data_IF_519589091449
#
_entry.id   IF_519589091449
#
_cell.length_a   1.000
_cell.length_b   1.000
_cell.length_c   1.000
_cell.angle_alpha   90.00
_cell.angle_beta   90.00
_cell.angle_gamma   90.00
#
_symmetry.space_group_name_H-M   'P 1'
#
loop_
_entity.id
_entity.type
_entity.pdbx_description
1 polymer ?
#
# COMPACT_ATOMS: atom_id res chain seq x y z
N UNK A 1 0.99 2.43 5.84
CA UNK A 1 2.64 1.78 5.58
C UNK A 1 2.06 0.83 4.15
N UNK A 2 3.45 0.62 3.64
CA UNK A 2 3.27 -0.38 2.37
C UNK A 2 4.32 -1.80 2.58
N UNK A 3 3.98 -2.32 2.42
CA UNK A 3 5.14 -4.13 2.62
C UNK A 3 4.95 -4.82 1.64
N UNK A 4 6.32 -5.50 1.04
CA UNK A 4 5.76 -6.91 -0.26
C UNK A 4 4.79 -8.07 0.12
N UNK A 5 4.28 -7.67 1.58
CA UNK A 5 3.54 -9.36 1.69
C UNK A 5 4.47 -10.02 1.15
N UNK A 6 3.25 -11.62 2.47
CA UNK A 6 3.78 -12.55 2.30
C UNK A 6 5.08 -13.15 2.91
N UNK A 7 5.74 -13.94 2.79
CA UNK A 7 7.18 -14.25 3.72
C UNK A 7 8.37 -13.40 3.49
N UNK A 8 8.24 -12.23 2.37
CA UNK A 8 9.01 -11.15 2.54
C UNK A 8 8.87 -9.94 3.60
N UNK A 9 7.68 -9.64 4.30
CA UNK A 9 7.46 -9.16 5.62
C UNK A 9 8.12 -9.97 6.64
N UNK A 10 8.04 -11.35 6.14
CA UNK A 10 8.32 -12.45 7.53
C UNK A 10 9.69 -12.68 8.18
N UNK A 11 10.72 -12.65 6.71
CA UNK A 11 12.05 -12.70 6.89
C UNK A 11 12.51 -11.47 6.91
N UNK A 12 11.83 -10.74 6.58
CA UNK A 12 12.72 -9.01 5.89
C UNK A 12 11.99 -7.96 6.52
N UNK A 13 11.64 -8.18 7.01
CA UNK A 13 10.75 -7.24 7.75
C UNK A 13 10.73 -5.89 6.80
N UNK A 14 9.95 -6.08 5.55
CA UNK A 14 10.35 -5.44 4.06
C UNK A 14 8.90 -4.59 3.87
N UNK A 15 9.02 -3.39 4.73
CA UNK A 15 8.07 -2.57 5.34
C UNK A 15 8.43 -0.63 5.20
N UNK A 16 7.48 -0.11 4.80
CA UNK A 16 8.27 1.45 4.43
C UNK A 16 6.59 2.34 5.29
N UNK A 17 6.82 3.26 6.04
CA UNK A 17 5.91 4.02 6.42
C UNK A 17 6.09 5.34 5.95
N UNK A 18 4.56 5.93 5.76
CA UNK A 18 4.77 7.76 5.63
C UNK A 18 3.42 8.02 6.07
N UNK A 19 3.79 9.29 6.34
CA UNK A 19 2.29 9.98 7.07
C UNK A 19 0.92 10.27 5.49
N UNK A 20 -0.19 10.27 5.91
CA UNK A 20 -1.43 10.55 5.10
C UNK A 20 -1.44 11.76 4.88
N UNK A 21 -2.01 12.27 3.42
CA UNK A 21 -1.28 13.15 2.64
C UNK A 21 -0.71 12.81 1.18
N UNK A 22 -0.49 12.10 1.00
CA UNK A 22 0.62 11.53 -0.19
C UNK A 22 -0.19 11.73 -1.60
N UNK A 23 0.80 12.41 -2.48
CA UNK A 23 0.78 12.73 -4.27
C UNK A 23 1.42 11.22 -4.52
N UNK A 24 1.24 11.53 -5.91
CA UNK A 24 1.30 9.95 -6.44
C UNK A 24 2.86 9.46 -6.66
N UNK A 25 3.91 10.78 -6.39
CA UNK A 25 5.09 10.76 -6.43
C UNK A 25 5.59 10.48 -5.28
N UNK A 26 5.15 10.63 -4.13
CA UNK A 26 5.42 10.43 -2.77
C UNK A 26 5.18 9.15 -2.34
N UNK A 27 3.85 8.60 -2.94
CA UNK A 27 3.51 7.06 -3.12
C UNK A 27 4.33 6.19 -3.87
N UNK A 28 5.23 6.68 -5.07
CA UNK A 28 6.30 6.31 -5.87
C UNK A 28 7.66 5.55 -4.83
N UNK A 29 7.86 7.19 -4.49
CA UNK A 29 9.12 7.18 -3.28
C UNK A 29 8.68 6.36 -2.22
N UNK A 30 7.67 6.05 -1.61
CA UNK A 30 7.41 4.73 -0.57
C UNK A 30 7.31 3.80 -0.89
N UNK A 31 7.39 3.35 -2.14
CA UNK A 31 7.10 2.04 -3.14
C UNK A 31 8.72 1.79 -3.11
N UNK A 32 9.19 2.37 -3.18
CA UNK A 32 11.00 2.34 -4.03
C UNK A 32 11.58 2.55 -2.27
N UNK A 33 11.36 2.40 -0.85
CA UNK A 33 11.99 2.36 0.00
C UNK A 33 11.66 0.60 0.21
N UNK A 34 11.05 0.14 -0.08
CA UNK A 34 10.66 -1.26 0.08
C UNK A 34 11.24 -2.60 -1.05
N UNK A 35 11.19 -3.48 -0.90
CA UNK A 35 11.89 -4.31 -2.14
C UNK A 35 10.90 -4.85 -3.32
N UNK A 36 9.66 -4.44 -3.20
CA UNK A 36 8.54 -4.35 -3.99
C UNK A 36 9.11 -3.73 -5.13
N UNK A 37 9.57 -2.86 -4.96
CA UNK A 37 9.78 -1.64 -6.22
C UNK A 37 11.02 -2.76 -6.81
N UNK A 38 12.20 -3.41 -6.99
CA UNK A 38 12.58 -4.29 -7.25
C UNK A 38 11.79 -5.47 -8.32
N UNK A 39 10.84 -6.11 -7.04
CA UNK A 39 10.45 -7.37 -7.75
C UNK A 39 9.25 -6.75 -9.23
N UNK A 40 8.84 -5.20 -8.73
CA UNK A 40 7.78 -4.59 -9.95
C UNK A 40 8.57 -4.52 -10.93
N UNK A 41 9.87 -4.50 -10.91
CA UNK A 41 10.77 -3.63 -11.87
C UNK A 41 11.06 -5.40 -12.89
N UNK A 42 10.50 -6.54 -12.78
CA UNK A 42 10.61 -7.74 -14.03
C UNK A 42 12.40 -8.44 -13.42
N UNK A 43 12.41 -9.63 -13.21
CA UNK A 43 13.04 -10.27 -13.40
C UNK A 43 12.77 -11.69 -13.73
N UNK A 44 14.36 -11.83 -14.65
CA UNK A 44 14.34 -13.14 -15.48
C UNK A 44 13.02 -13.61 -16.10
N UNK A 45 13.10 -13.09 -17.17
CA UNK A 45 11.91 -13.18 -18.32
C UNK A 45 10.26 -12.99 -17.67
N UNK A 46 9.95 -12.21 -17.16
CA UNK A 46 8.67 -11.90 -16.54
C UNK A 46 9.26 -9.53 -16.79
N UNK A 47 8.03 -9.54 -17.35
CA UNK A 47 7.75 -7.91 -17.93
C UNK A 47 7.02 -7.66 -16.42
N UNK A 48 7.87 -5.95 -16.50
CA UNK A 48 7.74 -5.22 -15.55
C UNK A 48 5.85 -4.61 -15.64
N UNK A 49 5.84 -4.86 -13.91
CA UNK A 49 4.62 -4.34 -13.63
C UNK A 49 4.62 -2.67 -13.66
N UNK A 50 3.70 -2.16 -13.69
CA UNK A 50 3.84 -0.66 -13.86
C UNK A 50 3.26 -0.30 -12.37
N UNK A 51 4.26 0.58 -11.91
CA UNK A 51 3.56 1.27 -10.38
C UNK A 51 2.39 1.97 -10.22
N UNK A 52 2.14 2.82 -11.58
CA UNK A 52 0.83 3.94 -11.23
C UNK A 52 0.01 3.43 -10.89
N UNK A 53 -0.54 1.98 -11.31
CA UNK A 53 -1.56 1.96 -9.94
C UNK A 53 -1.73 1.48 -8.89
N UNK A 54 -0.97 1.13 -8.64
CA UNK A 54 -0.43 0.49 -6.80
C UNK A 54 -0.27 2.38 -6.28
N UNK A 55 0.41 3.42 -7.21
CA UNK A 55 0.61 4.60 -6.52
C UNK A 55 -0.85 5.65 -6.53
N UNK A 56 -1.80 5.09 -6.90
CA UNK A 56 -3.02 5.45 -6.99
C UNK A 56 -3.92 4.83 -5.61
N UNK A 57 -3.55 3.67 -5.75
CA UNK A 57 -4.33 2.99 -4.61
C UNK A 57 -4.11 3.77 -2.90
N UNK A 58 -2.44 3.98 -3.20
CA UNK A 58 -1.71 4.18 -1.98
C UNK A 58 -2.40 5.90 -1.86
N UNK A 59 -2.59 6.47 -2.68
CA UNK A 59 -3.21 7.84 -2.53
C UNK A 59 -4.60 7.88 -2.24
N UNK A 60 -5.63 7.10 -3.06
CA UNK A 60 -7.03 6.58 -2.32
C UNK A 60 -7.12 7.08 -0.92
N UNK A 61 -6.27 5.59 -0.80
CA UNK A 61 -6.15 5.40 1.02
C UNK A 61 -6.24 6.48 2.10
N UNK A 62 -4.64 7.07 1.48
CA UNK A 62 -4.22 8.05 1.82
C UNK A 62 -5.37 9.39 2.33
N UNK A 63 -6.02 9.99 0.93
CA UNK A 63 -6.87 10.72 1.21
C UNK A 63 -8.24 10.22 1.60
N UNK A 64 -8.82 8.76 1.73
CA UNK A 64 -9.69 7.97 2.36
C UNK A 64 -9.53 8.53 4.02
N UNK A 65 -8.75 7.96 4.28
CA UNK A 65 -8.33 8.13 5.87
C UNK A 65 -8.04 10.08 6.63
N UNK A 66 -7.63 10.56 5.25
CA UNK A 66 -7.42 12.32 5.92
C UNK A 66 -9.12 12.51 6.01
N UNK A 67 -10.22 11.91 4.88
CA UNK A 67 -11.35 12.54 4.94
C UNK A 67 -12.54 11.53 5.88
N UNK A 68 -11.81 10.85 6.67
CA UNK A 68 -12.84 10.31 7.68
C UNK A 68 -11.96 10.16 9.08
N UNK A 69 -12.26 10.89 9.82
CA UNK A 69 -11.20 11.31 11.19
C UNK A 69 -11.70 9.85 12.48
N UNK A 70 -13.16 9.82 12.08
CA UNK A 70 -13.39 8.27 12.57
C UNK A 70 -12.76 7.02 12.46
N UNK A 71 -12.01 6.77 11.27
CA UNK A 71 -11.40 5.51 10.78
C UNK A 71 -9.70 5.71 11.65
N UNK A 72 -9.84 4.60 12.26
CA UNK A 72 -8.07 4.33 13.19
C UNK A 72 -7.37 4.18 12.45
N UNK A 73 -8.18 2.70 11.57
CA UNK A 73 -7.12 2.34 10.44
C UNK A 73 -7.53 1.74 8.85
N UNK A 74 -7.02 1.43 7.88
CA UNK A 74 -7.44 0.90 6.80
C UNK A 74 -6.30 0.02 6.67
N UNK A 75 -6.99 -1.58 6.37
CA UNK A 75 -5.86 -2.30 6.09
C UNK A 75 -6.59 -2.82 4.53
N UNK A 76 -5.36 -3.05 3.63
CA UNK A 76 -5.79 -3.84 2.33
C UNK A 76 -4.61 -4.75 2.09
N UNK A 77 -5.35 -6.06 2.37
CA UNK A 77 -4.29 -7.06 2.98
C UNK A 77 -4.64 -8.28 2.37
N UNK A 78 -4.82 -9.66 1.17
CA UNK A 78 -3.67 -8.92 -0.23
C UNK A 78 -4.14 -7.84 -1.03
N UNK A 79 -3.26 -7.28 -1.61
CA UNK A 79 -3.42 -6.86 -2.84
C UNK A 79 -2.39 -6.98 -3.68
N UNK A 80 -3.35 -7.17 -4.83
CA UNK A 80 -2.98 -7.80 -5.98
C UNK A 80 -2.46 -6.90 -7.39
N UNK A 81 -1.33 -7.32 -8.05
CA UNK A 81 -0.67 -5.96 -8.40
C UNK A 81 -0.83 -6.64 -10.06
N UNK A 82 -1.22 -6.06 -11.17
CA UNK A 82 -0.67 -6.82 -12.69
C UNK A 82 -0.75 -5.73 -13.83
N UNK A 83 -0.69 -5.91 -14.80
CA UNK A 83 -0.55 -5.01 -15.80
C UNK A 83 -1.85 -4.27 -16.20
N UNK A 84 -2.97 -3.95 -15.78
CA UNK A 84 -4.20 -3.68 -15.83
C UNK A 84 -4.72 -2.53 -14.82
N UNK A 85 -3.73 -3.03 -13.71
CA UNK A 85 -4.48 -2.57 -12.30
C UNK A 85 -3.58 -3.01 -10.79
N UNK A 86 -4.53 -2.63 -9.76
CA UNK A 86 -4.31 -2.59 -8.36
C UNK A 86 -5.17 -3.29 -7.82
N UNK A 87 -6.25 -4.25 -7.11
CA UNK A 87 -7.40 -4.92 -6.52
C UNK A 87 -6.66 -5.79 -5.50
N UNK A 88 -7.08 -4.86 -4.25
CA UNK A 88 -7.56 -5.28 -3.07
C UNK A 88 -8.47 -6.58 -3.27
N UNK A 89 -8.01 -7.74 -2.47
CA UNK A 89 -8.85 -9.13 -2.49
C UNK A 89 -9.59 -8.72 -1.26
N UNK A 90 -8.95 -8.30 0.05
CA UNK A 90 -9.40 -8.26 1.21
C UNK A 90 -8.99 -6.94 1.64
N UNK A 91 -10.18 -6.05 2.48
CA UNK A 91 -10.14 -5.21 3.37
C UNK A 91 -10.59 -4.91 4.75
N UNK A 92 -10.22 -4.69 5.59
CA UNK A 92 -10.31 -4.28 7.00
C UNK A 92 -10.07 -2.83 7.55
N UNK A 93 -11.71 -1.96 7.76
CA UNK A 93 -11.27 -1.09 8.28
C UNK A 93 -12.18 -0.88 10.01
N UNK A 94 -11.20 -0.04 10.53
CA UNK A 94 -11.17 -0.13 12.25
C UNK A 94 -11.69 1.20 12.46
N UNK A 95 -12.62 1.58 13.67
CA UNK A 95 -13.11 3.21 13.51
C UNK A 95 -12.85 3.18 15.12
N UNK A 96 -12.25 4.39 15.30
CA UNK A 96 -12.14 4.72 16.51
C UNK A 96 -13.08 4.64 17.60
N UNK A 97 -12.88 4.12 18.67
CA UNK A 97 -13.82 3.75 19.68
C UNK A 97 -14.40 5.43 20.29
N UNK A 98 -15.54 5.40 20.52
CA UNK A 98 -15.75 6.51 21.02
C UNK A 98 -15.66 6.43 22.39
N UNK A 99 -14.78 7.26 23.08
CA UNK A 99 -14.39 7.65 24.61
C UNK A 99 -15.45 7.78 25.49
N UNK A 100 -15.48 6.60 25.82
CA UNK A 100 -16.57 6.28 27.08
C UNK A 100 -16.37 7.76 28.01
N UNK A 101 -16.34 8.47 27.85
CA UNK A 101 -16.71 9.49 29.48
C UNK A 101 -17.13 9.58 30.21
#
# INVERSE_FOLDING_TARGET
MVGSGGIFVELFGDVAFDLAGLDEAAAERLIKRTKLAALLSGARGRDAIPLQPLCRTIVAVSDLILANPRVAEIDLNPVFIGPVGAIAADVRIVEQQADPG
#
